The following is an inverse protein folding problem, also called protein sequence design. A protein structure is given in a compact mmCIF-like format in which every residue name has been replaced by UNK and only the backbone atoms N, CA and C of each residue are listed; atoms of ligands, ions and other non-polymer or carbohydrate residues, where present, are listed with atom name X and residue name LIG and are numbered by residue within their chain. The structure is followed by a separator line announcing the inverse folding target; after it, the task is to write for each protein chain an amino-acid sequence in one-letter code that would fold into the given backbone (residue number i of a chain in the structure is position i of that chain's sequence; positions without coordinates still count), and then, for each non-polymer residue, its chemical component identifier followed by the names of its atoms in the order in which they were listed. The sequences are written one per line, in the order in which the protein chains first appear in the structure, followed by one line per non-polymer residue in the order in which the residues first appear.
data_IF_361321131705
#
_entry.id   IF_361321131705
#
_cell.length_a   1.000
_cell.length_b   1.000
_cell.length_c   1.000
_cell.angle_alpha   90.00
_cell.angle_beta   90.00
_cell.angle_gamma   90.00
#
_symmetry.space_group_name_H-M   'P 1'
#
loop_
_entity.id
_entity.type
_entity.pdbx_description
1 polymer ?
#
# COMPACT_ATOMS: atom_id res chain seq x y z
N UNK A 1 -5.09 6.15 15.67
CA UNK A 1 -3.86 6.84 16.30
C UNK A 1 -3.22 7.35 14.94
N UNK A 2 -2.28 8.34 15.45
CA UNK A 2 -1.74 9.80 14.83
C UNK A 2 -0.45 8.80 14.34
N UNK A 3 -0.19 8.55 12.91
CA UNK A 3 0.83 7.97 12.33
C UNK A 3 0.91 8.95 10.88
N UNK A 4 2.42 9.09 10.94
CA UNK A 4 3.22 9.91 9.56
C UNK A 4 2.49 8.66 8.41
N UNK A 5 2.00 8.94 7.21
CA UNK A 5 1.86 8.51 5.75
C UNK A 5 3.31 8.00 5.48
N UNK A 6 4.03 8.94 5.53
CA UNK A 6 5.23 8.09 5.03
C UNK A 6 6.07 6.88 5.57
N UNK A 7 6.19 6.96 7.05
CA UNK A 7 6.61 6.11 7.89
C UNK A 7 5.90 5.32 8.82
N UNK A 8 5.20 5.38 8.69
CA UNK A 8 4.02 4.97 10.04
C UNK A 8 4.07 4.66 11.18
N UNK A 9 5.34 5.36 11.74
CA UNK A 9 5.48 6.03 13.14
C UNK A 9 4.72 7.00 13.62
N UNK A 10 5.26 7.60 14.68
CA UNK A 10 4.36 8.87 15.54
C UNK A 10 5.45 9.83 14.69
N UNK A 11 4.59 10.92 14.44
CA UNK A 11 5.31 12.30 13.70
C UNK A 11 5.36 12.91 15.17
N UNK A 12 7.28 13.43 15.62
CA UNK A 12 7.58 14.29 16.08
C UNK A 12 6.76 15.49 16.40
N UNK A 13 7.01 16.35 15.01
CA UNK A 13 6.17 17.46 14.64
C UNK A 13 5.23 16.86 13.51
N UNK A 14 4.14 16.87 13.99
CA UNK A 14 3.12 16.56 12.92
C UNK A 14 2.60 17.77 12.00
N UNK A 15 2.92 17.41 10.70
CA UNK A 15 2.26 18.47 9.61
C UNK A 15 1.34 18.02 8.67
N UNK A 16 -0.28 18.65 8.76
CA UNK A 16 -0.68 18.33 7.52
C UNK A 16 -0.88 19.24 6.37
N UNK A 17 -1.04 18.36 4.98
CA UNK A 17 -1.26 18.61 3.97
C UNK A 17 -2.67 19.31 3.97
N UNK A 18 -2.73 19.89 2.86
CA UNK A 18 -4.05 20.99 2.23
C UNK A 18 -5.04 19.55 1.84
N UNK A 19 -4.83 18.39 1.39
CA UNK A 19 -5.22 17.29 1.52
C UNK A 19 -5.49 16.00 2.96
N UNK A 20 -5.68 16.83 3.66
CA UNK A 20 -5.51 16.04 5.00
C UNK A 20 -4.68 15.29 5.43
N UNK A 21 -3.91 14.85 4.76
CA UNK A 21 -2.73 13.86 5.34
C UNK A 21 -1.55 14.52 6.17
N UNK A 22 -1.42 13.17 7.28
CA UNK A 22 -0.36 13.59 8.30
C UNK A 22 1.00 13.27 7.96
N UNK A 23 1.91 14.12 7.98
CA UNK A 23 3.60 13.54 7.79
C UNK A 23 4.35 14.41 9.18
N UNK A 24 5.37 13.43 9.20
CA UNK A 24 6.27 14.44 9.95
C UNK A 24 7.20 15.37 9.02
N UNK A 25 7.43 16.27 9.93
CA UNK A 25 8.03 17.51 9.36
C UNK A 25 9.46 17.50 8.88
N UNK A 26 10.42 16.74 9.34
CA UNK A 26 11.47 16.11 8.82
C UNK A 26 11.29 15.53 7.34
N UNK A 27 10.75 14.59 7.54
CA UNK A 27 10.65 13.63 6.94
C UNK A 27 9.91 14.06 4.94
N UNK A 28 8.81 15.24 5.20
CA UNK A 28 8.04 15.70 4.54
C UNK A 28 9.13 17.05 3.46
N UNK A 29 9.67 17.15 4.35
CA UNK A 29 10.82 18.02 4.06
C UNK A 29 11.60 17.90 3.07
N UNK A 30 12.31 16.24 3.86
CA UNK A 30 13.07 15.43 2.35
C UNK A 30 12.10 15.22 1.35
N UNK A 31 11.18 14.67 1.29
CA UNK A 31 10.26 14.46 0.61
C UNK A 31 9.90 15.31 -0.91
N UNK A 32 10.04 16.58 -0.33
CA UNK A 32 9.66 17.79 -1.35
C UNK A 32 10.54 18.21 -1.98
N UNK A 33 12.09 18.21 -1.19
CA UNK A 33 13.36 18.16 -2.17
C UNK A 33 14.14 17.73 -2.72
N UNK A 34 13.09 16.23 -3.07
CA UNK A 34 13.70 14.90 -3.64
C UNK A 34 12.70 15.15 -4.85
N UNK A 35 11.28 15.32 -4.65
CA UNK A 35 10.33 15.61 -5.34
C UNK A 35 9.36 16.34 -4.76
N UNK A 36 8.61 17.34 -5.85
CA UNK A 36 8.05 18.55 -5.57
C UNK A 36 6.70 17.78 -5.45
N UNK A 37 6.23 16.62 -4.63
CA UNK A 37 4.86 15.58 -5.66
C UNK A 37 4.89 15.47 -3.71
N UNK A 38 3.74 14.88 -4.00
CA UNK A 38 3.20 14.18 -2.41
C UNK A 38 3.16 13.06 -2.83
N UNK A 39 3.99 12.32 -1.91
CA UNK A 39 3.80 10.85 -1.75
C UNK A 39 2.94 10.05 -1.92
N UNK A 40 1.62 10.02 -1.38
CA UNK A 40 0.37 9.57 -1.34
C UNK A 40 -0.12 9.90 -2.31
N UNK A 41 -0.55 11.07 -2.70
CA UNK A 41 -1.79 11.53 -3.60
C UNK A 41 -1.13 11.83 -5.06
N UNK A 42 0.31 12.07 -5.32
CA UNK A 42 0.59 12.59 -6.34
C UNK A 42 0.36 14.23 -6.75
N UNK A 43 -0.14 14.49 -5.49
CA UNK A 43 -0.55 16.26 -5.97
C UNK A 43 0.87 17.38 -5.76
N UNK A 44 0.84 18.19 -6.84
CA UNK A 44 1.81 18.97 -6.32
C UNK A 44 1.97 19.70 -4.87
N UNK A 45 3.26 19.55 -4.23
CA UNK A 45 3.59 19.84 -3.17
C UNK A 45 4.28 21.01 -2.39
N UNK A 46 4.18 21.98 -2.11
CA UNK A 46 5.23 23.39 -1.87
C UNK A 46 5.31 23.13 0.17
N UNK A 47 6.47 23.65 0.18
CA UNK A 47 6.69 23.84 1.78
C UNK A 47 5.81 24.79 2.74
N UNK A 48 4.98 25.80 1.79
CA UNK A 48 4.31 26.96 2.90
C UNK A 48 2.89 26.48 2.87
N UNK A 49 2.67 24.99 2.12
CA UNK A 49 1.16 24.19 2.10
C UNK A 49 1.32 23.53 3.64
N UNK A 50 2.53 23.10 3.97
CA UNK A 50 2.39 22.82 4.94
C UNK A 50 2.12 23.02 6.63
N UNK A 51 0.82 22.78 6.98
CA UNK A 51 0.52 23.18 8.30
C UNK A 51 0.46 22.42 9.62
N UNK A 52 1.66 23.41 10.52
CA UNK A 52 1.79 21.93 11.68
C UNK A 52 0.61 22.49 12.37
N UNK A 53 0.67 21.18 13.51
CA UNK A 53 -0.49 20.53 14.16
C UNK A 53 0.24 20.55 15.57
N UNK A 54 -0.30 21.83 16.50
CA UNK A 54 0.23 21.51 17.65
C UNK A 54 -0.93 20.31 19.04
N UNK A 55 -0.35 19.27 18.52
CA UNK A 55 -0.90 18.24 19.21
C UNK A 55 -0.09 17.56 20.56
N UNK A 56 -0.65 18.04 22.14
CA UNK A 56 0.19 17.48 22.78
C UNK A 56 0.47 16.04 22.80
N UNK A 57 1.20 15.85 22.64
CA UNK A 57 1.69 14.15 22.21
C UNK A 57 1.48 13.62 23.34
N UNK A 58 0.87 12.97 23.65
CA UNK A 58 0.82 11.34 24.95
C UNK A 58 1.76 10.89 24.20
N UNK A 59 3.45 11.11 25.04
CA UNK A 59 3.92 10.46 24.44
C UNK A 59 3.91 9.07 25.00
N UNK A 60 4.33 8.38 23.72
CA UNK A 60 4.82 6.28 23.23
C UNK A 60 5.57 6.61 22.69
N UNK A 61 6.85 7.90 22.84
CA UNK A 61 7.97 7.19 21.94
C UNK A 61 8.59 5.64 22.05
N UNK A 62 8.90 5.08 21.05
CA UNK A 62 9.88 3.54 21.27
C UNK A 62 10.55 4.20 22.51
N UNK A 63 10.69 3.12 23.29
CA UNK A 63 12.07 3.92 24.58
C UNK A 63 12.87 3.93 23.89
N UNK A 64 13.17 5.17 23.96
CA UNK A 64 15.09 5.89 23.29
C UNK A 64 16.12 4.88 24.01
N UNK A 65 16.62 4.02 23.02
CA UNK A 65 17.89 3.11 23.60
C UNK A 65 19.00 3.86 24.33
N UNK A 66 18.43 3.75 25.65
CA UNK A 66 19.40 4.11 26.78
C UNK A 66 20.29 3.05 27.12
N UNK A 67 21.40 2.65 26.08
CA UNK A 67 21.96 1.51 25.96
C UNK A 67 23.12 2.11 27.72
N UNK A 68 23.14 1.40 28.49
CA UNK A 68 23.36 1.87 29.56
C UNK A 68 25.42 1.41 29.88
N UNK A 69 25.34 0.09 28.70
CA UNK A 69 26.45 -0.46 28.19
C UNK A 69 26.97 -0.68 26.48
N UNK A 70 28.09 -0.71 26.60
CA UNK A 70 28.41 -1.01 24.76
C UNK A 70 27.53 -2.42 24.26
N UNK A 71 28.01 -3.20 25.75
CA UNK A 71 27.22 -4.62 25.62
C UNK A 71 25.99 -4.64 25.06
N UNK A 72 24.85 -3.76 25.86
CA UNK A 72 23.98 -3.30 25.84
C UNK A 72 23.05 -3.20 24.19
N UNK A 73 23.72 -1.64 23.66
CA UNK A 73 24.42 -1.17 22.50
C UNK A 73 23.97 -2.51 21.11
N UNK A 74 25.19 -3.33 21.43
CA UNK A 74 25.31 -4.20 20.23
C UNK A 74 23.98 -5.58 20.29
N UNK A 75 23.82 -5.54 21.71
CA UNK A 75 22.60 -6.31 22.25
C UNK A 75 21.19 -5.67 20.87
N UNK A 76 21.03 -4.67 21.02
CA UNK A 76 19.84 -3.73 20.48
C UNK A 76 19.94 -3.89 19.01
N UNK A 77 21.54 -3.72 18.62
CA UNK A 77 21.86 -3.32 17.23
C UNK A 77 21.08 -4.78 16.42
N UNK A 78 22.07 -5.99 17.66
CA UNK A 78 21.52 -7.59 16.87
C UNK A 78 20.30 -8.02 16.83
N UNK A 79 19.41 -7.30 17.81
CA UNK A 79 17.89 -7.64 18.04
C UNK A 79 17.11 -6.58 16.64
N UNK A 80 17.19 -5.44 16.05
CA UNK A 80 16.82 -4.98 15.35
C UNK A 80 17.20 -5.20 14.27
N UNK A 81 18.54 -5.80 13.95
CA UNK A 81 19.02 -6.61 12.61
C UNK A 81 18.11 -7.69 12.60
N UNK A 82 17.82 -8.78 13.72
CA UNK A 82 17.00 -9.62 13.55
C UNK A 82 15.89 -9.61 12.98
N UNK A 83 15.04 -8.68 13.79
CA UNK A 83 13.95 -8.15 13.07
C UNK A 83 13.70 -7.68 11.71
N UNK A 84 14.61 -6.84 11.29
CA UNK A 84 14.67 -6.33 10.37
C UNK A 84 14.47 -7.68 9.14
N UNK A 85 15.52 -8.57 9.10
CA UNK A 85 16.25 -9.59 8.40
C UNK A 85 14.40 -10.74 8.01
N UNK A 86 14.05 -10.75 9.63
CA UNK A 86 12.75 -11.68 9.75
C UNK A 86 11.87 -10.85 8.99
N UNK A 87 11.42 -9.25 9.06
CA UNK A 87 10.66 -8.75 8.10
C UNK A 87 10.70 -8.94 6.64
N UNK A 88 11.95 -8.46 6.20
CA UNK A 88 12.63 -8.45 4.31
C UNK A 88 12.18 -9.97 3.91
N UNK A 89 12.17 -10.97 5.30
CA UNK A 89 12.03 -12.65 4.57
C UNK A 89 10.69 -13.08 4.23
N UNK A 90 9.78 -12.27 5.23
CA UNK A 90 8.76 -12.46 5.48
C UNK A 90 7.89 -11.61 4.25
N UNK A 91 8.33 -10.98 3.66
CA UNK A 91 7.35 -9.82 2.77
C UNK A 91 8.31 -10.54 1.24
N UNK A 92 9.52 -11.04 1.53
CA UNK A 92 9.61 -11.71 -0.13
C UNK A 92 9.25 -12.79 -0.36
N UNK A 93 8.84 -13.61 0.79
CA UNK A 93 8.13 -14.98 0.86
C UNK A 93 6.66 -14.41 0.36
N UNK A 94 5.74 -13.32 0.54
CA UNK A 94 4.55 -13.00 0.39
C UNK A 94 4.45 -12.83 -1.10
N UNK A 95 5.12 -11.76 -1.36
CA UNK A 95 5.47 -11.27 -2.76
C UNK A 95 5.71 -12.81 -3.62
N UNK A 96 6.43 -13.96 -3.07
CA UNK A 96 6.89 -14.82 -3.94
C UNK A 96 5.24 -15.73 -4.03
N UNK A 97 4.41 -15.65 -2.91
CA UNK A 97 3.32 -16.24 -2.67
C UNK A 97 2.22 -15.92 -3.70
N UNK A 98 2.01 -15.00 -3.64
CA UNK A 98 1.03 -13.71 -4.24
C UNK A 98 1.41 -13.64 -5.95
N UNK A 99 2.82 -13.96 -6.17
CA UNK A 99 3.20 -14.61 -7.73
C UNK A 99 2.52 -15.56 -7.91
N UNK A 100 2.46 -16.62 -7.24
CA UNK A 100 1.85 -18.18 -7.54
C UNK A 100 0.38 -18.39 -7.72
N UNK A 101 0.21 -17.89 -6.42
CA UNK A 101 -1.82 -17.42 -7.14
C UNK A 101 -2.13 -16.57 -7.77
N UNK A 102 -1.59 -15.54 -8.39
CA UNK A 102 -1.86 -14.99 -9.40
C UNK A 102 -1.45 -15.33 -10.64
N UNK A 103 -0.43 -16.45 -11.02
CA UNK A 103 0.08 -17.21 -12.20
C UNK A 103 -1.48 -18.29 -11.78
N UNK A 104 -1.40 -18.61 -10.75
CA UNK A 104 -2.96 -19.97 -10.98
C UNK A 104 -3.72 -19.10 -11.32
N UNK A 105 -4.62 -18.40 -10.90
CA UNK A 105 -5.41 -17.62 -11.34
C UNK A 105 -5.60 -17.42 -12.41
N UNK A 106 -4.35 -17.03 -13.38
CA UNK A 106 -4.17 -16.52 -15.08
C UNK A 106 -4.73 -17.46 -15.46
N UNK A 107 -4.11 -18.90 -15.27
CA UNK A 107 -4.22 -19.97 -15.57
C UNK A 107 -5.71 -20.61 -15.73
N UNK A 108 -5.97 -20.58 -14.65
CA UNK A 108 -7.65 -20.83 -14.01
C UNK A 108 -8.49 -19.77 -15.24
N UNK A 109 -8.35 -18.44 -15.39
CA UNK A 109 -9.53 -17.57 -16.08
C UNK A 109 -9.05 -17.84 -17.51
N UNK A 110 -7.62 -18.14 -18.05
CA UNK A 110 -7.46 -18.87 -19.41
C UNK A 110 -8.63 -20.41 -19.68
N UNK A 111 -8.07 -20.97 -19.51
CA UNK A 111 -8.77 -22.52 -18.74
C UNK A 111 -10.78 -22.10 -19.38
N UNK A 112 -10.91 -21.47 -18.21
CA UNK A 112 -12.85 -20.89 -18.59
C UNK A 112 -13.01 -20.09 -19.85
N UNK A 113 -11.93 -19.15 -20.00
CA UNK A 113 -11.97 -18.29 -21.57
C UNK A 113 -12.33 -19.35 -22.68
N UNK A 114 -11.17 -20.60 -22.60
CA UNK A 114 -11.13 -21.52 -23.82
C UNK A 114 -12.70 -22.52 -23.80
N UNK A 115 -13.19 -22.87 -22.47
CA UNK A 115 -14.13 -23.54 -22.37
C UNK A 115 -15.68 -22.45 -22.74
N UNK A 116 -15.55 -21.27 -22.73
CA UNK A 116 -16.66 -20.59 -23.10
C UNK A 116 -16.78 -20.26 -24.90
N UNK A 117 -15.58 -20.11 -25.11
CA UNK A 117 -15.52 -20.48 -26.54
C UNK A 117 -15.91 -21.21 -27.20
N UNK A 118 -15.80 -22.41 -26.23
CA UNK A 118 -15.73 -24.05 -26.78
C UNK A 118 -17.30 -24.06 -27.01
N UNK A 119 -18.08 -23.52 -25.92
CA UNK A 119 -19.82 -23.71 -25.64
C UNK A 119 -20.65 -22.73 -26.57
N UNK A 120 -20.02 -21.46 -26.66
CA UNK A 120 -20.17 -20.54 -27.70
C UNK A 120 -20.45 -21.02 -29.13
N UNK A 121 -19.00 -21.71 -29.49
CA UNK A 121 -19.21 -22.69 -30.90
C UNK A 121 -20.54 -24.12 -31.16
N UNK A 122 -20.38 -24.63 -29.89
CA UNK A 122 -21.25 -25.56 -29.65
C UNK A 122 -23.10 -25.28 -29.47
N UNK A 123 -23.19 -24.02 -28.79
CA UNK A 123 -24.56 -23.73 -28.56
C UNK A 123 -24.59 -22.20 -30.10
N UNK A 124 -24.12 -22.48 -30.82
CA UNK A 124 -25.07 -21.07 -31.86
C UNK A 124 -26.67 -21.00 -31.63
N UNK A 125 -27.25 -22.16 -32.23
CA UNK A 125 -28.59 -21.76 -32.03
C UNK A 125 -29.35 -21.04 -31.04
N UNK A 126 -28.70 -21.41 -29.93
CA UNK A 126 -29.52 -20.99 -28.54
C UNK A 126 -29.34 -20.04 -28.34
N UNK A 127 -28.50 -19.35 -28.29
CA UNK A 127 -27.62 -17.54 -28.56
C UNK A 127 -28.70 -16.73 -29.20
N UNK A 128 -28.68 -17.44 -30.52
CA UNK A 128 -29.72 -16.70 -31.84
C UNK A 128 -31.04 -16.79 -31.52
N UNK A 129 -31.55 -18.09 -30.90
CA UNK A 129 -33.13 -17.52 -29.96
C UNK A 129 -32.84 -16.62 -29.17
N UNK A 130 -32.12 -16.37 -28.13
CA UNK A 130 -32.54 -15.48 -27.40
C UNK A 130 -31.97 -13.63 -27.51
N UNK A 131 -31.06 -13.72 -28.68
CA UNK A 131 -31.29 -12.64 -29.31
C UNK A 131 -32.77 -12.13 -30.15
N UNK A 132 -33.65 -13.22 -30.73
CA UNK A 132 -34.85 -12.58 -31.55
C UNK A 132 -36.37 -12.27 -30.14
N UNK A 133 -35.82 -12.53 -29.10
CA UNK A 133 -37.15 -12.75 -28.03
C UNK A 133 -36.48 -11.12 -27.32
N UNK A 134 -35.40 -10.05 -27.55
CA UNK A 134 -35.21 -9.07 -26.69
C UNK A 134 -35.91 -8.23 -27.28
N UNK A 135 -36.33 -8.18 -28.18
CA UNK A 135 -36.75 -6.65 -28.65
C UNK A 135 -37.90 -6.10 -28.77
N UNK A 136 -38.05 -5.73 -27.47
CA UNK A 136 -39.89 -4.90 -27.74
C UNK A 136 -40.42 -4.40 -29.00
N UNK A 137 -41.64 -4.58 -29.85
CA UNK A 137 -42.02 -4.36 -30.61
C UNK A 137 -42.44 -3.04 -29.97
N UNK A 138 -41.57 -1.84 -30.63
CA UNK A 138 -42.50 -0.39 -30.20
C UNK A 138 -44.02 -0.54 -31.27
N UNK A 139 -44.96 -0.32 -30.91
CA UNK A 139 -46.54 -0.08 -31.09
C UNK A 139 -46.90 1.07 -30.17
#
# INVERSE_FOLDING_TARGET
MLHCALTGQIPKVPVVTPNGIIYDKEEILKSIKNSPVCPVTGNPLHENDLIELQISQTNIEPPEFQASSFGDCLSGLQNQWNILQKELFETRKKLGQCERELAQALYEKEAAKRIIARLITENPDQIAIHQVDTNPTNQ
#
